data_IF_480572796655
#
_entry.id   IF_480572796655
#
_cell.length_a   1.000
_cell.length_b   1.000
_cell.length_c   1.000
_cell.angle_alpha   90.00
_cell.angle_beta   90.00
_cell.angle_gamma   90.00
#
_symmetry.space_group_name_H-M   'P 1'
#
loop_
_entity.id
_entity.type
_entity.pdbx_description
1 polymer ?
#
# COMPACT_ATOMS: atom_id res chain seq x y z
N UNK A 1 -7.97 6.27 14.34
CA UNK A 1 -6.71 6.14 14.28
C UNK A 1 -6.03 6.92 12.66
N UNK A 2 -6.64 6.19 11.64
CA UNK A 2 -6.45 6.23 10.46
C UNK A 2 -6.12 7.84 10.10
N UNK A 3 -7.50 8.36 10.30
CA UNK A 3 -7.95 9.66 9.85
C UNK A 3 -7.25 11.01 10.84
N UNK A 4 -6.67 10.12 12.07
CA UNK A 4 -5.71 11.29 12.67
C UNK A 4 -4.67 11.14 12.42
N UNK A 5 -3.83 10.17 11.58
CA UNK A 5 -2.91 9.78 10.92
C UNK A 5 -2.43 10.81 9.83
N UNK A 6 -3.57 10.35 9.02
CA UNK A 6 -3.53 11.75 7.98
C UNK A 6 -4.05 13.22 8.14
N UNK A 7 -4.41 13.68 8.83
CA UNK A 7 -4.37 14.94 10.12
C UNK A 7 -3.09 15.58 9.95
N UNK A 8 -2.21 14.64 10.71
CA UNK A 8 -1.39 14.78 11.00
C UNK A 8 0.13 15.07 10.06
N UNK A 9 -0.25 14.17 8.99
CA UNK A 9 0.59 14.15 7.79
C UNK A 9 0.14 15.68 6.91
N UNK A 10 -1.15 15.90 6.80
CA UNK A 10 -1.66 17.23 6.54
C UNK A 10 -1.09 17.73 7.08
N UNK A 11 -0.69 18.40 7.99
CA UNK A 11 0.07 19.56 8.75
C UNK A 11 1.15 19.81 8.94
N UNK A 12 1.66 18.42 8.43
CA UNK A 12 3.13 18.30 8.51
C UNK A 12 3.72 19.19 6.80
N UNK A 13 2.49 18.46 5.58
CA UNK A 13 3.01 18.84 4.35
C UNK A 13 2.07 20.44 4.31
N UNK A 14 1.62 21.01 4.95
CA UNK A 14 1.23 22.47 4.60
C UNK A 14 2.83 23.20 5.27
N UNK A 15 3.07 22.66 6.38
CA UNK A 15 4.54 23.26 6.77
C UNK A 15 5.62 23.66 5.96
N UNK A 16 5.76 22.16 5.39
CA UNK A 16 6.73 22.28 4.44
C UNK A 16 6.36 23.16 3.11
N UNK A 17 5.18 23.83 2.39
CA UNK A 17 4.56 24.45 1.60
C UNK A 17 4.49 23.55 1.06
N UNK A 18 3.81 21.80 0.65
CA UNK A 18 3.65 21.02 -0.15
C UNK A 18 2.21 20.94 -0.66
N UNK A 19 1.53 21.19 -1.64
CA UNK A 19 0.51 21.50 -2.31
C UNK A 19 -0.37 19.76 -2.26
N UNK A 20 -1.19 19.74 -1.94
CA UNK A 20 -2.03 18.33 -1.54
C UNK A 20 -3.79 18.60 -1.63
N UNK A 21 -4.32 17.19 -1.73
CA UNK A 21 -5.57 17.49 -1.93
C UNK A 21 -5.74 16.22 -1.25
N UNK A 22 -6.95 16.02 -0.94
CA UNK A 22 -7.38 14.47 0.06
C UNK A 22 -8.76 14.25 -0.71
N UNK A 23 -8.63 13.02 -1.27
CA UNK A 23 -9.59 12.14 -1.61
C UNK A 23 -10.23 11.37 -0.53
N UNK A 24 -11.32 11.39 0.46
CA UNK A 24 -11.57 10.53 1.53
C UNK A 24 -12.69 9.51 0.61
N UNK A 25 -11.96 8.40 0.87
CA UNK A 25 -12.78 6.70 0.87
C UNK A 25 -14.54 7.16 0.91
N UNK A 26 -15.07 7.18 2.38
CA UNK A 26 -16.18 7.27 2.76
C UNK A 26 -17.09 8.23 2.04
N UNK A 27 -16.59 9.10 1.29
CA UNK A 27 -17.63 9.87 0.68
C UNK A 27 -17.65 10.05 -0.67
N UNK A 28 -16.66 9.06 -1.78
CA UNK A 28 -16.25 8.48 -2.72
C UNK A 28 -16.51 7.49 -3.55
N UNK A 29 -16.69 6.13 -2.58
CA UNK A 29 -16.29 4.86 -2.88
C UNK A 29 -17.31 3.89 -1.96
N UNK A 30 -17.70 3.34 -2.64
CA UNK A 30 -18.53 2.08 -2.23
C UNK A 30 -17.72 1.09 -2.62
N UNK A 31 -17.91 -0.44 -2.02
CA UNK A 31 -17.13 -1.87 -2.27
C UNK A 31 -18.26 -2.66 -2.47
N UNK A 32 -17.69 -3.95 -3.25
CA UNK A 32 -18.67 -5.10 -3.44
C UNK A 32 -18.50 -5.76 -2.26
N UNK A 33 -18.90 -7.14 -1.96
CA UNK A 33 -18.59 -8.12 -1.48
C UNK A 33 -17.50 -8.87 -0.89
N UNK A 34 -16.11 -8.48 -1.72
CA UNK A 34 -14.72 -8.99 -1.72
C UNK A 34 -14.12 -7.35 -1.24
N UNK A 35 -14.82 -6.59 -1.09
CA UNK A 35 -14.10 -5.14 -0.51
C UNK A 35 -13.06 -4.78 -1.53
N UNK A 36 -13.94 -4.48 -2.59
CA UNK A 36 -13.13 -3.72 -4.29
C UNK A 36 -13.98 -2.74 -4.10
N UNK A 37 -13.47 -2.02 -4.74
CA UNK A 37 -14.14 -0.31 -4.94
C UNK A 37 -15.27 -0.86 -6.39
N UNK A 38 -16.13 -0.72 -6.51
CA UNK A 38 -17.15 -0.92 -7.38
C UNK A 38 -17.18 0.40 -8.05
N UNK A 39 -16.77 1.87 -7.51
CA UNK A 39 -17.26 3.37 -7.97
C UNK A 39 -15.51 3.71 -7.75
N UNK A 40 -15.09 4.28 -8.83
CA UNK A 40 -13.71 4.68 -8.05
C UNK A 40 -13.24 6.17 -8.59
N UNK A 41 -13.68 7.76 -7.74
CA UNK A 41 -13.43 8.66 -8.37
C UNK A 41 -11.86 9.05 -9.11
N UNK A 42 -12.00 8.57 -10.19
CA UNK A 42 -10.39 8.93 -10.94
C UNK A 42 -10.54 10.07 -11.34
N UNK A 43 -11.57 10.65 -11.82
CA UNK A 43 -11.99 12.22 -11.81
C UNK A 43 -11.32 13.16 -10.83
N UNK A 44 -11.12 12.92 -9.72
CA UNK A 44 -10.94 13.44 -8.65
C UNK A 44 -9.43 13.71 -8.43
N UNK A 45 -8.92 12.43 -9.03
CA UNK A 45 -7.08 11.75 -8.96
C UNK A 45 -6.85 13.17 -9.54
N UNK A 46 -7.40 12.83 -11.47
CA UNK A 46 -6.77 13.21 -12.16
C UNK A 46 -6.53 15.35 -12.20
N UNK A 47 -7.97 15.75 -11.84
CA UNK A 47 -8.25 17.00 -11.50
C UNK A 47 -6.85 17.54 -10.79
N UNK A 48 -6.33 16.49 -9.21
CA UNK A 48 -5.59 16.91 -8.40
C UNK A 48 -4.26 16.96 -9.08
N UNK A 49 -4.00 15.90 -9.71
CA UNK A 49 -2.80 15.45 -10.21
C UNK A 49 -2.19 16.32 -11.60
N UNK A 50 -3.77 16.88 -12.83
CA UNK A 50 -3.49 17.73 -13.12
C UNK A 50 -3.06 19.13 -12.90
N UNK A 51 -3.17 19.94 -11.59
CA UNK A 51 -3.03 20.84 -11.04
C UNK A 51 -1.45 20.99 -10.05
N UNK A 52 -0.76 19.43 -10.61
CA UNK A 52 0.13 19.92 -9.70
C UNK A 52 0.38 19.36 -8.25
N UNK A 53 -0.55 19.07 -7.82
CA UNK A 53 -1.17 18.20 -6.52
C UNK A 53 -0.74 16.67 -6.07
N UNK A 54 -0.06 16.54 -4.27
CA UNK A 54 -0.09 15.60 -4.51
C UNK A 54 -1.93 15.05 -4.02
N UNK A 55 -1.90 14.04 -4.44
CA UNK A 55 -2.93 13.27 -4.05
C UNK A 55 -2.97 12.47 -2.76
N UNK A 56 -3.82 12.21 -1.88
CA UNK A 56 -3.76 11.64 -0.54
C UNK A 56 -4.96 10.87 -0.43
N UNK A 57 -4.97 9.40 -0.19
CA UNK A 57 -5.80 8.59 0.76
C UNK A 57 -5.59 7.97 1.30
N UNK A 58 -6.54 7.18 1.81
CA UNK A 58 -6.38 6.12 2.53
C UNK A 58 -7.08 4.64 2.98
N UNK A 59 -6.52 4.12 3.57
CA UNK A 59 -7.83 2.62 4.30
C UNK A 59 -8.93 3.37 4.84
N UNK A 60 -10.28 2.96 4.56
CA UNK A 60 -11.33 3.69 5.10
C UNK A 60 -12.36 3.10 5.37
N UNK A 61 -13.57 2.91 6.13
CA UNK A 61 -14.85 2.46 6.33
C UNK A 61 -15.85 3.33 5.25
N UNK A 62 -16.18 2.27 4.68
CA UNK A 62 -17.00 2.67 3.12
C UNK A 62 -18.08 1.66 3.27
N UNK A 63 -19.17 2.37 2.28
CA UNK A 63 -20.56 1.89 2.36
C UNK A 63 -20.01 0.61 1.44
N UNK A 64 -21.34 -0.20 1.55
CA UNK A 64 -21.07 -1.55 0.25
C UNK A 64 -22.08 -1.36 -0.31
N UNK A 65 -22.29 -2.23 -1.61
CA UNK A 65 -23.36 -2.57 -2.24
C UNK A 65 -24.57 -2.57 -1.59
N UNK A 66 -25.15 -3.52 -0.23
CA UNK A 66 -26.37 -3.84 0.72
C UNK A 66 -26.36 -2.57 1.90
N UNK A 67 -25.54 -1.51 1.19
CA UNK A 67 -26.32 -0.29 2.30
C UNK A 67 -25.39 -0.74 4.17
N UNK A 68 -24.85 -2.10 4.02
CA UNK A 68 -23.52 -2.16 5.63
C UNK A 68 -22.49 -1.58 4.95
N UNK A 69 -21.50 -1.69 5.87
CA UNK A 69 -20.14 -0.84 6.05
C UNK A 69 -19.18 -2.06 5.82
N UNK A 70 -18.43 -1.60 5.08
CA UNK A 70 -17.08 -2.58 5.25
C UNK A 70 -15.42 -1.88 5.15
N UNK A 71 -14.76 -2.21 5.05
CA UNK A 71 -12.99 -2.11 5.10
C UNK A 71 -12.96 -2.15 3.65
N UNK A 72 -12.38 -0.59 3.62
CA UNK A 72 -11.29 -0.68 2.16
C UNK A 72 -10.16 -0.30 2.78
N UNK A 73 -8.94 -1.42 2.32
CA UNK A 73 -7.71 -1.23 2.61
C UNK A 73 -7.03 0.11 1.93
N UNK A 74 -5.85 0.39 2.36
CA UNK A 74 -5.15 1.02 1.88
C UNK A 74 -4.12 0.40 0.76
N UNK A 75 -3.83 -0.90 0.59
CA UNK A 75 -3.21 -1.71 -0.37
C UNK A 75 -4.06 -2.19 -1.40
N UNK A 76 -5.35 -2.45 -1.32
CA UNK A 76 -6.41 -2.01 -2.59
C UNK A 76 -6.50 -1.02 -3.66
N UNK A 77 -6.50 -0.07 -2.88
CA UNK A 77 -6.76 1.06 -2.68
C UNK A 77 -4.84 2.16 -3.89
N UNK A 78 -4.30 1.24 -3.08
CA UNK A 78 -2.77 1.55 -3.97
C UNK A 78 -2.54 0.74 -5.47
N UNK A 79 -3.10 -0.25 -5.49
CA UNK A 79 -3.14 -1.53 -6.16
C UNK A 79 -4.35 -0.84 -7.39
N UNK A 80 -5.36 -0.19 -7.11
CA UNK A 80 -6.49 -0.02 -8.10
C UNK A 80 -5.47 1.27 -8.71
N UNK A 81 -4.94 2.09 -8.00
CA UNK A 81 -4.31 3.41 -8.44
C UNK A 81 -2.92 2.82 -9.39
N UNK A 82 -2.59 2.06 -9.14
CA UNK A 82 -1.03 1.57 -9.99
C UNK A 82 -1.76 1.10 -11.08
N UNK A 83 -3.11 0.06 -10.93
CA UNK A 83 -3.92 0.07 -12.10
C UNK A 83 -3.84 0.87 -13.11
N UNK A 84 -4.69 2.34 -12.73
CA UNK A 84 -4.92 3.40 -13.42
C UNK A 84 -3.86 4.00 -13.88
N UNK A 85 -2.90 3.97 -13.15
CA UNK A 85 -1.80 5.57 -13.35
C UNK A 85 -0.68 4.89 -13.95
N UNK A 86 -0.27 3.42 -13.84
CA UNK A 86 1.18 2.47 -14.18
C UNK A 86 2.20 3.54 -13.90
N UNK A 87 2.28 4.09 -12.72
CA UNK A 87 3.51 4.79 -12.20
C UNK A 87 4.65 4.40 -12.38
N UNK A 88 6.36 4.87 -12.89
CA UNK A 88 6.99 4.32 -12.76
C UNK A 88 7.63 3.28 -11.86
N UNK A 89 7.28 3.68 -10.66
CA UNK A 89 7.53 2.64 -9.42
C UNK A 89 6.27 2.54 -8.10
N UNK A 90 6.28 2.14 -7.68
CA UNK A 90 4.92 2.06 -6.56
C UNK A 90 6.07 1.70 -5.03
N UNK A 91 5.46 2.10 -3.99
CA UNK A 91 6.72 1.55 -3.04
C UNK A 91 5.03 1.35 -1.91
N UNK A 92 5.49 -0.03 -0.86
CA UNK A 92 4.60 -0.04 0.54
C UNK A 92 6.41 -0.10 1.34
N UNK A 93 5.55 1.08 2.29
CA UNK A 93 6.46 1.33 2.84
C UNK A 93 6.05 0.85 4.61
N UNK A 94 6.64 0.30 5.50
CA UNK A 94 6.26 -0.86 6.50
C UNK A 94 7.52 -0.28 7.65
N UNK A 95 7.38 -1.17 8.77
CA UNK A 95 8.40 -0.90 10.13
C UNK A 95 9.67 -1.41 9.74
N UNK A 96 9.56 -2.77 8.88
CA UNK A 96 10.85 -3.22 8.56
C UNK A 96 11.21 -2.50 7.44
N UNK A 97 12.70 -3.02 7.13
CA UNK A 97 13.22 -2.33 6.02
C UNK A 97 12.95 -3.45 4.52
N UNK A 98 12.15 -4.26 4.65
CA UNK A 98 11.56 -5.25 3.49
C UNK A 98 10.74 -6.31 3.99
N UNK A 99 11.08 -7.42 3.04
CA UNK A 99 10.10 -8.73 3.75
C UNK A 99 11.08 -9.59 4.51
N UNK A 100 11.37 -9.60 5.93
CA UNK A 100 12.18 -10.72 6.65
C UNK A 100 11.99 -11.70 5.83
N UNK A 101 13.28 -12.40 6.41
CA UNK A 101 14.03 -13.74 6.22
C UNK A 101 14.37 -13.95 7.87
N UNK A 102 13.42 -14.85 8.96
CA UNK A 102 13.63 -15.57 10.01
C UNK A 102 12.56 -15.07 10.94
N UNK A 103 13.24 -14.70 12.10
CA UNK A 103 12.40 -14.35 13.34
C UNK A 103 12.48 -12.73 13.33
N UNK A 104 11.38 -11.81 13.98
CA UNK A 104 11.85 -10.69 13.75
C UNK A 104 12.54 -9.78 14.76
N UNK A 105 12.90 -10.92 15.66
CA UNK A 105 13.63 -10.24 17.10
C UNK A 105 14.77 -10.95 16.89
N UNK A 106 15.49 -10.88 15.41
CA UNK A 106 16.83 -11.08 15.40
C UNK A 106 17.27 -9.81 15.61
N UNK A 107 18.97 -9.56 16.13
CA UNK A 107 19.58 -9.00 16.11
C UNK A 107 20.03 -8.16 14.30
N UNK A 108 19.99 -9.40 14.25
CA UNK A 108 20.67 -9.01 12.62
C UNK A 108 19.82 -9.15 11.55
N UNK A 109 18.43 -8.34 11.32
CA UNK A 109 17.56 -8.47 10.04
C UNK A 109 18.18 -9.09 9.12
N UNK A 110 17.89 -9.62 8.23
CA UNK A 110 17.83 -9.94 6.79
C UNK A 110 16.62 -9.98 6.09
N UNK A 111 16.67 -9.48 4.48
CA UNK A 111 15.60 -9.15 4.10
C UNK A 111 15.80 -9.93 2.61
N UNK A 112 14.85 -10.59 2.17
CA UNK A 112 15.13 -11.01 0.77
C UNK A 112 14.87 -9.64 -0.26
N UNK A 113 15.99 -9.69 -0.95
CA UNK A 113 16.53 -9.34 -2.58
C UNK A 113 15.18 -8.86 -3.53
N UNK A 114 14.67 -10.24 -3.17
CA UNK A 114 13.58 -10.04 -4.09
C UNK A 114 12.42 -11.38 -4.17
N UNK A 115 11.04 -11.10 -4.07
CA UNK A 115 9.81 -12.48 -3.94
C UNK A 115 8.94 -12.06 -5.45
N UNK A 116 8.29 -13.14 -5.62
CA UNK A 116 7.49 -13.43 -6.59
C UNK A 116 6.71 -14.35 -5.72
N UNK A 117 5.11 -14.68 -7.03
CA UNK A 117 4.36 -15.45 -7.02
C UNK A 117 4.78 -16.73 -5.74
N UNK A 118 5.74 -17.51 -5.82
CA UNK A 118 6.34 -18.74 -5.29
C UNK A 118 6.05 -18.74 -4.11
N UNK A 119 6.44 -17.07 -3.97
CA UNK A 119 6.90 -17.01 -1.91
C UNK A 119 5.74 -17.13 -1.75
N UNK A 120 4.72 -16.38 -1.51
CA UNK A 120 2.73 -16.23 -1.33
C UNK A 120 2.76 -18.04 -1.00
N UNK A 121 3.02 -18.99 -1.75
CA UNK A 121 2.65 -20.05 -1.80
C UNK A 121 3.78 -21.07 -0.74
N UNK A 122 4.92 -20.75 -0.45
CA UNK A 122 5.75 -20.94 0.65
C UNK A 122 5.16 -20.40 1.88
N UNK A 123 4.90 -19.00 1.67
CA UNK A 123 4.12 -18.35 3.35
C UNK A 123 2.74 -19.48 3.58
N UNK A 124 1.93 -19.79 2.95
CA UNK A 124 0.51 -19.79 3.31
C UNK A 124 0.76 -21.19 3.95
N UNK A 125 2.03 -21.59 2.98
CA UNK A 125 2.17 -23.68 3.84
C UNK A 125 2.65 -23.34 4.99
N UNK A 126 3.34 -21.98 5.45
CA UNK A 126 3.95 -22.16 7.03
C UNK A 126 3.36 -21.21 8.08
N UNK A 127 1.95 -20.33 7.38
CA UNK A 127 0.96 -20.17 8.52
C UNK A 127 0.25 -21.45 9.60
N UNK A 128 -0.05 -22.39 8.95
CA UNK A 128 -0.67 -23.07 9.47
C UNK A 128 0.31 -23.76 11.04
N UNK A 129 1.09 -22.84 11.14
CA UNK A 129 1.69 -23.98 12.49
C UNK A 129 1.99 -22.83 13.91
N UNK A 130 2.56 -21.39 13.72
CA UNK A 130 2.84 -20.32 14.50
C UNK A 130 2.68 -18.86 14.90
N UNK A 131 1.70 -18.25 14.04
CA UNK A 131 1.53 -16.23 14.18
C UNK A 131 0.55 -15.98 14.33
N UNK A 132 -0.44 -15.90 14.75
CA UNK A 132 -1.21 -15.24 14.90
C UNK A 132 -2.04 -13.99 14.08
N UNK A 133 -1.21 -12.73 14.18
CA UNK A 133 -1.36 -11.48 13.90
C UNK A 133 -0.31 -11.17 13.01
N UNK A 134 0.60 -11.54 12.67
CA UNK A 134 1.12 -11.05 11.10
C UNK A 134 0.51 -11.05 9.77
N UNK A 135 0.05 -12.16 9.65
CA UNK A 135 -0.59 -12.79 8.52
C UNK A 135 -1.51 -12.32 6.99
N UNK A 136 -2.29 -11.92 7.88
CA UNK A 136 -3.59 -11.66 7.25
C UNK A 136 -3.66 -10.07 6.63
N UNK A 137 -2.58 -9.47 7.27
CA UNK A 137 -2.34 -7.93 6.29
C UNK A 137 -0.95 -8.01 5.80
N UNK A 138 0.13 -8.92 5.89
CA UNK A 138 1.34 -8.93 5.15
C UNK A 138 0.84 -9.81 3.76
N UNK A 139 0.27 -10.93 3.87
CA UNK A 139 -0.44 -11.89 2.98
C UNK A 139 -0.58 -10.61 1.67
N UNK A 140 -1.97 -9.90 2.21
CA UNK A 140 -3.16 -9.46 1.49
C UNK A 140 -1.82 -7.81 0.71
N UNK A 141 -0.62 -7.53 1.56
CA UNK A 141 -0.08 -6.46 0.83
C UNK A 141 0.64 -6.97 -0.07
N UNK A 142 1.61 -8.36 0.52
CA UNK A 142 2.39 -8.99 -0.69
C UNK A 142 1.40 -9.75 -2.23
N UNK A 143 0.25 -9.74 -2.20
CA UNK A 143 -0.67 -10.16 -3.28
C UNK A 143 -1.11 -9.09 -3.90
N UNK A 144 -1.38 -8.00 -3.42
CA UNK A 144 -1.25 -6.50 -4.21
C UNK A 144 -0.38 -6.06 -4.57
N UNK A 145 1.02 -6.46 -3.83
CA UNK A 145 2.47 -5.67 -4.42
C UNK A 145 2.50 -7.00 -5.79
N UNK A 146 2.12 -8.30 -5.77
CA UNK A 146 2.51 -9.13 -7.06
C UNK A 146 1.60 -8.17 -8.21
N UNK A 147 0.34 -8.05 -8.10
CA UNK A 147 -0.44 -7.51 -9.05
C UNK A 147 0.14 -6.10 -9.61
N UNK A 148 0.23 -5.07 -8.67
CA UNK A 148 0.92 -4.03 -9.08
C UNK A 148 2.53 -4.22 -9.63
N UNK A 149 3.30 -5.63 -9.23
CA UNK A 149 4.37 -5.47 -10.18
C UNK A 149 4.01 -5.82 -11.72
N UNK A 150 2.88 -5.93 -12.18
CA UNK A 150 2.61 -6.22 -13.62
C UNK A 150 2.76 -5.03 -14.28
N UNK A 151 2.81 -3.85 -13.76
CA UNK A 151 2.43 -2.82 -14.78
C UNK A 151 3.29 -1.27 -13.88
N UNK A 152 4.31 -1.80 -12.71
CA UNK A 152 4.62 -0.90 -12.15
C UNK A 152 6.10 -1.29 -11.44
N UNK A 153 7.20 -0.82 -11.54
CA UNK A 153 8.21 -1.29 -10.58
C UNK A 153 7.70 -1.36 -9.25
N UNK A 154 7.59 -2.31 -8.68
CA UNK A 154 7.06 -2.56 -7.27
C UNK A 154 8.01 -2.80 -6.21
N UNK A 155 8.31 -2.32 -4.65
CA UNK A 155 8.90 -2.49 -4.07
C UNK A 155 8.26 -2.57 -2.38
N UNK A 156 8.58 -3.21 -1.85
CA UNK A 156 8.38 -3.20 0.10
C UNK A 156 9.80 -2.92 0.88
N UNK A 157 9.53 -1.65 1.13
CA UNK A 157 10.59 -0.72 1.93
C UNK A 157 10.33 -0.68 2.87
N UNK A 158 11.49 -0.15 4.11
CA UNK A 158 10.93 1.00 5.48
C UNK A 158 11.09 1.85 5.99
N UNK A 159 10.32 2.31 6.92
CA UNK A 159 10.58 3.48 7.03
C UNK A 159 11.85 4.70 7.04
N UNK A 160 12.55 3.58 7.70
CA UNK A 160 14.20 4.31 7.51
C UNK A 160 15.35 4.66 6.38
N UNK A 161 14.37 3.65 5.15
CA UNK A 161 15.00 3.73 3.88
C UNK A 161 14.23 4.80 3.32
N UNK A 162 13.13 5.19 3.65
CA UNK A 162 12.49 5.98 3.00
C UNK A 162 12.76 7.02 1.27
N UNK A 163 13.82 7.70 1.83
CA UNK A 163 14.63 9.02 1.23
C UNK A 163 15.30 7.73 -0.26
N UNK A 164 15.76 6.39 0.10
CA UNK A 164 16.22 5.62 -1.07
C UNK A 164 15.67 5.17 -1.51
N UNK A 165 14.23 5.34 -1.40
CA UNK A 165 13.16 5.05 -2.67
C UNK A 165 12.96 6.05 -3.82
N UNK A 166 14.06 7.25 -3.86
CA UNK A 166 13.63 7.87 -4.31
C UNK A 166 15.27 8.02 -5.16
N UNK A 167 15.90 6.89 -5.25
CA UNK A 167 17.40 6.87 -5.85
C UNK A 167 17.21 5.61 -6.90
N UNK A 168 18.02 5.46 -7.96
CA UNK A 168 17.85 4.51 -8.86
C UNK A 168 17.98 2.83 -8.35
N UNK A 169 18.52 2.93 -7.30
CA UNK A 169 18.51 1.76 -6.63
C UNK A 169 18.04 1.51 -5.14
N UNK A 170 16.46 1.22 -5.21
CA UNK A 170 15.90 1.43 -4.17
C UNK A 170 16.37 0.38 -3.03
N UNK A 171 16.44 0.85 -1.61
CA UNK A 171 16.57 -0.43 -0.33
C UNK A 171 15.33 -1.34 -0.20
N UNK A 172 15.20 -2.35 -0.03
CA UNK A 172 14.10 -2.92 0.05
C UNK A 172 14.11 -4.63 -0.87
N UNK A 173 12.80 -4.78 -0.32
CA UNK A 173 12.42 -5.99 -1.31
C UNK A 173 12.04 -5.66 -2.66
N UNK A 174 12.00 -5.81 -3.61
CA UNK A 174 11.82 -6.14 -5.06
C UNK A 174 10.67 -7.35 -4.85
N UNK A 175 9.35 -6.95 -5.66
CA UNK A 175 8.36 -7.56 -5.98
C UNK A 175 8.49 -7.62 -7.73
N UNK A 176 8.80 -9.15 -7.92
CA UNK A 176 8.86 -9.27 -9.57
C UNK A 176 7.67 -10.51 -10.10
N UNK A 177 7.62 -10.52 -11.02
CA UNK A 177 6.67 -11.51 -11.79
C UNK A 177 7.14 -12.53 -11.96
#
# INVERSE_FOLDING_TARGET
QVRELNSILCKYMKKNGLLFENIIPSQKIKIDKHNLPINFPKEDFDEVLAEGKIAITFGDIVDTENEDVGILSGDTLLLKLAELYKPKRTFFIMDYPGIVKGKLDDENLTIYDEIDSRFVKNVAIQEDNERPDVTGGLLNKIKCALQIAKVSECWISGLDNFEDCLNDNPIGTKVII
#
